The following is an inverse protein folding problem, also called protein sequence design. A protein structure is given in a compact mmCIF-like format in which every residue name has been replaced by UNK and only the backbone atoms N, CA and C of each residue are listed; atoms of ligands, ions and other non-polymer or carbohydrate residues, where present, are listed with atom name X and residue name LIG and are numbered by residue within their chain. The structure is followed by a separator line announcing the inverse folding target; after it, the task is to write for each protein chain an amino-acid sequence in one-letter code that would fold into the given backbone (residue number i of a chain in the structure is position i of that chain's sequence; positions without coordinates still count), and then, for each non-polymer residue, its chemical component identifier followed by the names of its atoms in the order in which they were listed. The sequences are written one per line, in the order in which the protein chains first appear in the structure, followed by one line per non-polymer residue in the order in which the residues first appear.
data_IF_284953336899
#
_entry.id   IF_284953336899
#
_cell.length_a   1.000
_cell.length_b   1.000
_cell.length_c   1.000
_cell.angle_alpha   90.00
_cell.angle_beta   90.00
_cell.angle_gamma   90.00
#
_symmetry.space_group_name_H-M   'P 1'
#
loop_
_entity.id
_entity.type
_entity.pdbx_description
1 polymer ?
#
# COMPACT_ATOMS: atom_id res chain seq x y z
N UNK A 1 -14.36 -3.70 5.43
CA UNK A 1 -13.34 -4.52 4.53
C UNK A 1 -13.55 -5.99 4.46
N UNK A 2 -13.41 -6.34 3.38
CA UNK A 2 -13.73 -7.71 3.14
C UNK A 2 -12.28 -8.69 2.94
N UNK A 3 -12.36 -9.69 4.19
CA UNK A 3 -10.61 -10.43 3.69
C UNK A 3 -10.49 -11.13 2.35
N UNK A 4 -9.42 -10.82 1.98
CA UNK A 4 -8.84 -11.49 0.53
C UNK A 4 -8.86 -12.85 1.43
N UNK A 5 -9.03 -13.70 0.21
CA UNK A 5 -8.70 -15.49 0.34
C UNK A 5 -7.13 -15.72 0.68
N UNK A 6 -6.34 -16.76 1.56
CA UNK A 6 -5.42 -17.08 1.93
C UNK A 6 -4.37 -16.92 0.70
N UNK A 7 -5.02 -17.70 -0.10
CA UNK A 7 -4.54 -18.15 -1.55
C UNK A 7 -4.60 -17.07 -2.56
N UNK A 8 -5.12 -15.41 -2.60
CA UNK A 8 -4.89 -14.64 -3.30
C UNK A 8 -3.16 -14.59 -3.47
N UNK A 9 -2.84 -14.41 -4.31
CA UNK A 9 -2.19 -14.44 -6.02
C UNK A 9 -0.96 -13.12 -5.31
N UNK A 10 0.22 -12.69 -5.45
CA UNK A 10 0.67 -11.49 -5.32
C UNK A 10 0.65 -10.77 -6.28
N UNK A 11 -0.49 -10.84 -7.64
CA UNK A 11 -0.87 -10.06 -8.56
C UNK A 11 -2.60 -9.32 -8.40
N UNK A 12 -2.92 -10.25 -7.28
CA UNK A 12 -4.23 -9.71 -6.68
C UNK A 12 -4.00 -8.83 -5.74
N UNK A 13 -3.04 -9.24 -5.12
CA UNK A 13 -2.42 -8.24 -3.95
C UNK A 13 -2.02 -6.82 -4.41
N UNK A 14 -1.45 -6.79 -5.41
CA UNK A 14 -0.80 -5.50 -6.18
C UNK A 14 -1.95 -4.67 -6.60
N UNK A 15 -2.77 -5.74 -7.47
CA UNK A 15 -3.83 -4.93 -7.72
C UNK A 15 -4.91 -4.58 -6.66
N UNK A 16 -5.00 -4.66 -5.07
CA UNK A 16 -5.43 -4.35 -4.29
C UNK A 16 -4.76 -2.92 -3.89
N UNK A 17 -3.47 -2.81 -4.31
CA UNK A 17 -2.67 -1.22 -3.99
C UNK A 17 -3.03 -0.56 -4.78
N UNK A 18 -2.91 -1.31 -6.37
CA UNK A 18 -3.74 -0.26 -7.08
C UNK A 18 -5.05 0.39 -7.24
N UNK A 19 -5.57 -0.02 -6.76
CA UNK A 19 -7.25 0.43 -6.54
C UNK A 19 -6.88 1.18 -5.59
N UNK A 20 -6.16 1.20 -3.99
CA UNK A 20 -5.96 2.07 -3.22
C UNK A 20 -5.53 3.25 -3.69
N UNK A 21 -4.26 3.35 -4.35
CA UNK A 21 -3.20 4.71 -5.26
C UNK A 21 -4.35 4.88 -6.16
N UNK A 22 -4.97 4.09 -6.86
CA UNK A 22 -6.64 5.14 -7.55
C UNK A 22 -7.06 5.94 -6.98
N UNK A 23 -8.04 5.22 -5.57
CA UNK A 23 -8.49 6.45 -4.76
C UNK A 23 -7.68 7.55 -4.35
N UNK A 24 -6.29 7.66 -3.85
CA UNK A 24 -5.48 8.23 -3.76
C UNK A 24 -5.73 9.83 -4.79
N UNK A 25 -5.18 9.11 -5.69
CA UNK A 25 -5.14 9.71 -7.67
C UNK A 25 -6.52 10.40 -7.70
N UNK A 26 -7.88 10.72 -7.21
CA UNK A 26 -9.08 10.79 -7.08
C UNK A 26 -8.86 12.10 -6.06
N UNK A 27 -7.87 11.87 -5.06
CA UNK A 27 -8.25 12.75 -3.38
C UNK A 27 -8.80 12.46 -2.77
N UNK A 28 -9.59 10.98 -2.49
CA UNK A 28 -10.39 10.06 -1.94
C UNK A 28 -9.54 9.29 -0.45
N UNK A 29 -8.99 9.86 0.12
CA UNK A 29 -8.23 9.13 1.15
C UNK A 29 -9.00 8.80 2.17
N UNK A 30 -10.25 9.28 2.85
CA UNK A 30 -11.00 8.74 3.27
C UNK A 30 -11.71 6.87 3.05
N UNK A 31 -11.99 7.18 1.72
CA UNK A 31 -12.13 5.43 0.70
C UNK A 31 -10.66 4.79 0.77
N UNK A 32 -9.66 5.41 0.65
CA UNK A 32 -8.49 4.80 0.58
C UNK A 32 -8.16 3.59 1.47
N UNK A 33 -8.33 4.91 3.14
CA UNK A 33 -8.02 4.11 4.48
C UNK A 33 -9.71 2.97 4.66
N UNK A 34 -10.49 2.98 4.57
CA UNK A 34 -11.52 2.29 4.08
C UNK A 34 -10.90 1.22 3.44
N UNK A 35 -10.75 0.65 2.94
CA UNK A 35 -10.06 -0.12 1.84
C UNK A 35 -8.67 -0.52 2.53
N UNK A 36 -7.82 0.45 2.34
CA UNK A 36 -6.89 -0.51 3.30
C UNK A 36 -6.12 0.62 4.42
N UNK A 37 -7.02 -0.15 5.54
CA UNK A 37 -7.22 0.60 7.03
C UNK A 37 -5.76 0.53 7.29
N UNK A 38 -4.89 1.51 7.83
CA UNK A 38 -3.81 1.11 8.70
C UNK A 38 -3.66 0.67 9.61
N UNK A 39 -2.24 -0.19 10.04
CA UNK A 39 -1.39 -0.73 11.00
C UNK A 39 -1.50 0.27 12.32
N UNK A 40 -2.69 -0.27 13.23
CA UNK A 40 -2.72 0.67 14.70
C UNK A 40 -2.23 2.36 14.75
N UNK A 41 -3.91 3.60 14.37
CA UNK A 41 -3.26 4.72 14.36
C UNK A 41 -2.46 5.45 14.01
N UNK A 42 -1.70 5.04 13.58
CA UNK A 42 -0.79 5.78 12.41
C UNK A 42 -1.17 6.36 11.55
N UNK A 43 -1.43 5.72 10.46
CA UNK A 43 -1.96 6.62 8.93
C UNK A 43 -3.46 7.12 8.78
N UNK A 44 -3.92 7.76 10.28
CA UNK A 44 -5.36 8.38 9.57
C UNK A 44 -5.19 9.07 7.92
N UNK A 45 -6.51 9.41 7.62
CA UNK A 45 -6.80 10.26 5.63
C UNK A 45 -5.81 11.30 5.79
N UNK A 46 -5.56 11.95 6.66
CA UNK A 46 -4.92 13.58 6.77
C UNK A 46 -3.30 13.36 6.40
N UNK A 47 -2.72 12.05 7.48
CA UNK A 47 -1.59 12.06 7.13
C UNK A 47 -0.84 11.20 6.06
N UNK A 48 -1.73 10.52 5.56
CA UNK A 48 -1.72 9.59 4.34
C UNK A 48 -1.12 10.97 3.42
N UNK A 49 -2.68 11.90 3.42
CA UNK A 49 -2.50 12.98 2.59
C UNK A 49 -1.16 13.84 2.51
N UNK A 50 -0.97 14.22 4.11
CA UNK A 50 0.08 15.09 4.19
C UNK A 50 1.51 14.04 3.55
N UNK A 51 1.57 13.22 3.72
CA UNK A 51 3.23 12.37 3.28
C UNK A 51 3.02 12.58 1.75
N UNK A 52 2.07 12.38 0.93
CA UNK A 52 1.79 12.39 -0.59
C UNK A 52 2.51 13.74 -1.20
N UNK A 53 1.19 14.57 -0.83
CA UNK A 53 1.37 15.84 -0.93
C UNK A 53 2.83 16.78 -0.99
N UNK A 54 3.11 16.08 0.09
CA UNK A 54 4.27 16.38 0.72
C UNK A 54 5.72 16.10 0.42
N UNK A 55 5.64 14.86 -0.50
CA UNK A 55 6.61 14.85 -1.29
C UNK A 55 6.41 15.58 -3.08
N UNK A 56 5.44 16.51 -3.44
CA UNK A 56 5.48 17.39 -4.32
C UNK A 56 4.26 17.36 -5.11
N UNK A 57 3.86 16.24 -5.12
CA UNK A 57 2.63 15.84 -6.29
C UNK A 57 1.31 14.94 -5.70
N UNK A 58 0.51 14.44 -6.49
CA UNK A 58 -0.02 13.47 -6.44
C UNK A 58 -0.53 12.10 -6.47
N UNK A 59 -0.17 10.87 -5.53
CA UNK A 59 0.17 9.93 -5.66
C UNK A 59 -0.70 9.18 -7.54
N UNK A 60 -0.37 8.99 -8.08
CA UNK A 60 -0.72 7.87 -9.55
C UNK A 60 -0.47 6.72 -9.84
N UNK A 61 -1.58 6.20 -10.19
CA UNK A 61 -1.23 4.27 -10.35
C UNK A 61 -0.16 4.22 -11.97
N UNK A 62 -0.47 4.76 -12.40
CA UNK A 62 0.54 4.38 -14.09
C UNK A 62 1.83 5.81 -13.99
N UNK A 63 2.80 5.54 -13.94
CA UNK A 63 3.80 6.86 -13.97
C UNK A 63 4.93 6.48 -15.08
N UNK A 64 5.52 7.06 -15.48
CA UNK A 64 6.53 7.39 -16.63
C UNK A 64 7.84 6.87 -15.71
N UNK A 65 8.48 6.00 -16.40
CA UNK A 65 9.80 5.86 -15.51
C UNK A 65 10.80 6.78 -16.18
N UNK A 66 11.61 7.49 -15.24
CA UNK A 66 12.59 8.29 -15.08
C UNK A 66 14.21 8.00 -14.78
N UNK A 67 14.23 6.21 -15.04
CA UNK A 67 15.43 5.46 -14.42
C UNK A 67 15.38 5.13 -13.52
N UNK A 68 14.39 5.76 -12.76
CA UNK A 68 13.97 5.26 -11.30
C UNK A 68 13.61 3.40 -11.33
N UNK A 69 13.85 2.64 -10.48
CA UNK A 69 13.17 1.22 -10.33
C UNK A 69 11.77 1.95 -9.58
N UNK A 70 10.76 0.85 -10.27
CA UNK A 70 9.74 0.73 -8.81
C UNK A 70 9.79 -0.58 -8.83
N UNK A 71 9.20 -0.37 -7.38
CA UNK A 71 8.95 -1.53 -6.97
C UNK A 71 7.19 -2.06 -7.16
N UNK A 72 7.21 -3.25 -6.90
CA UNK A 72 5.38 -3.21 -6.61
C UNK A 72 5.57 -5.23 -6.23
N UNK A 73 6.38 -5.94 -4.93
CA UNK A 73 6.77 -7.03 -4.84
C UNK A 73 5.83 -7.13 -3.18
N UNK A 74 5.90 -8.64 -3.14
CA UNK A 74 4.88 -9.57 -2.47
C UNK A 74 6.43 -9.98 -1.78
N UNK A 75 6.60 -9.85 -0.64
CA UNK A 75 7.67 -10.28 0.14
C UNK A 75 6.73 -11.30 1.04
N UNK A 76 6.49 -12.90 1.05
CA UNK A 76 5.96 -13.69 1.58
C UNK A 76 6.65 -14.41 3.14
N UNK A 77 6.51 -14.87 4.49
CA UNK A 77 7.08 -15.79 5.35
C UNK A 77 6.05 -16.59 6.10
N UNK A 78 6.46 -17.32 7.16
CA UNK A 78 6.35 -18.03 7.98
C UNK A 78 5.88 -17.02 9.23
N UNK A 79 4.55 -17.20 9.78
CA UNK A 79 4.23 -16.34 10.74
C UNK A 79 5.09 -16.67 12.11
N UNK A 80 5.47 -15.80 12.40
CA UNK A 80 6.77 -16.26 13.94
C UNK A 80 5.56 -16.28 15.16
N UNK A 81 5.84 -16.67 15.90
CA UNK A 81 5.50 -17.22 16.90
C UNK A 81 4.68 -15.91 17.67
N UNK A 82 3.78 -15.64 17.42
CA UNK A 82 2.27 -14.52 18.04
C UNK A 82 1.92 -13.33 17.51
N UNK A 83 2.30 -14.03 16.23
CA UNK A 83 2.23 -12.31 14.95
C UNK A 83 1.28 -12.84 14.19
N UNK A 84 0.75 -12.15 13.49
CA UNK A 84 -0.64 -12.35 12.57
C UNK A 84 -0.36 -12.24 11.06
N UNK A 85 1.55 -11.42 11.24
CA UNK A 85 1.73 -11.08 9.61
C UNK A 85 2.62 -12.05 9.33
N UNK A 86 2.26 -12.44 8.01
CA UNK A 86 2.94 -13.29 7.11
C UNK A 86 3.51 -12.76 5.44
N UNK A 87 3.66 -11.51 5.49
CA UNK A 87 3.90 -10.62 4.03
C UNK A 87 4.45 -9.54 4.61
N UNK A 88 4.93 -8.65 3.55
CA UNK A 88 4.60 -7.09 3.47
C UNK A 88 4.99 -7.10 1.96
N UNK A 89 3.79 -6.15 1.44
CA UNK A 89 3.92 -5.36 0.22
C UNK A 89 4.72 -4.48 0.13
N UNK A 90 6.21 -4.13 -0.82
CA UNK A 90 6.89 -3.09 -0.87
C UNK A 90 6.03 -2.59 -2.55
N UNK A 91 5.87 -1.12 -2.41
CA UNK A 91 4.94 -0.43 -3.19
C UNK A 91 5.78 1.01 -3.17
N UNK A 92 6.25 0.94 -4.94
CA UNK A 92 6.77 2.30 -5.09
C UNK A 92 6.28 3.34 -5.63
N UNK A 93 5.97 4.37 -5.36
CA UNK A 93 4.65 5.13 -6.26
C UNK A 93 4.75 6.34 -7.04
N UNK A 94 4.40 6.53 -8.06
CA UNK A 94 4.20 7.41 -9.01
C UNK A 94 3.83 8.72 -7.97
N UNK A 95 4.30 9.91 -8.71
CA UNK A 95 4.08 11.41 -8.34
C UNK A 95 3.78 12.05 -9.42
N UNK A 96 2.33 12.80 -9.62
CA UNK A 96 2.07 13.35 -11.14
C UNK A 96 2.48 12.49 -12.23
N UNK A 97 2.24 11.14 -12.47
CA UNK A 97 2.62 10.78 -13.47
C UNK A 97 4.01 10.23 -13.66
N UNK A 98 4.80 10.50 -12.66
CA UNK A 98 6.17 10.30 -12.68
C UNK A 98 7.01 9.13 -11.69
N UNK A 99 7.61 8.28 -11.89
CA UNK A 99 8.55 7.14 -10.77
C UNK A 99 8.85 8.05 -9.93
N UNK A 100 8.83 8.07 -8.39
CA UNK A 100 9.46 8.37 -7.05
C UNK A 100 9.96 7.85 -6.17
N UNK A 101 11.21 8.00 -5.57
CA UNK A 101 11.32 7.37 -4.24
C UNK A 101 10.73 7.21 -3.13
N UNK A 102 9.75 7.65 -3.39
CA UNK A 102 8.45 7.72 -2.52
C UNK A 102 7.72 6.02 -2.57
N UNK A 103 8.03 5.33 -0.97
CA UNK A 103 7.23 3.99 -1.20
C UNK A 103 6.39 3.87 -0.06
N UNK A 104 5.49 3.29 -0.61
CA UNK A 104 4.31 2.78 0.62
C UNK A 104 4.67 1.20 0.91
N UNK A 105 4.54 1.08 1.97
CA UNK A 105 4.72 -0.91 3.01
C UNK A 105 3.92 -0.85 3.46
N UNK A 106 3.47 -2.48 3.08
CA UNK A 106 1.73 -2.67 3.52
C UNK A 106 1.67 -4.28 4.14
N UNK A 107 1.87 -4.48 5.73
CA UNK A 107 1.37 -5.80 6.01
C UNK A 107 0.72 -6.38 5.71
N UNK A 108 0.74 -7.81 5.16
CA UNK A 108 -0.16 -9.04 4.81
C UNK A 108 -0.19 -9.69 6.17
N UNK A 109 -1.69 -9.31 6.80
CA UNK A 109 -2.28 -10.05 8.16
C UNK A 109 -2.72 -11.30 8.19
N UNK A 110 -3.08 -12.43 8.76
CA UNK A 110 -3.71 -13.16 8.68
C UNK A 110 -4.88 -12.94 9.64
N UNK A 111 -6.33 -13.34 9.00
CA UNK A 111 -7.30 -13.07 9.89
C UNK A 111 -8.49 -14.10 9.83
N UNK A 112 -9.84 -14.60 10.70
CA UNK A 112 -10.51 -15.41 10.43
C UNK A 112 -11.27 -14.91 9.42
N UNK A 113 -11.02 -16.32 8.29
CA UNK A 113 -11.68 -16.12 7.16
C UNK A 113 -11.04 -15.53 5.79
N UNK A 114 -9.42 -15.47 6.12
CA UNK A 114 -8.39 -15.05 5.08
C UNK A 114 -7.31 -14.00 5.60
N UNK A 115 -7.17 -13.28 4.48
CA UNK A 115 -5.73 -12.16 4.97
C UNK A 115 -6.47 -10.70 4.56
N UNK A 116 -5.66 -9.87 5.41
CA UNK A 116 -6.20 -8.14 4.85
C UNK A 116 -4.80 -7.49 4.77
N UNK A 117 -4.30 -6.71 3.91
CA UNK A 117 -3.60 -5.67 3.80
C UNK A 117 -4.00 -4.19 4.89
N UNK A 118 -2.65 -4.06 5.27
CA UNK A 118 -2.91 -2.53 6.19
C UNK A 118 -1.05 -2.05 6.04
N UNK A 119 -1.95 -0.54 5.55
CA UNK A 119 -0.54 0.09 5.43
C UNK A 119 0.15 0.34 6.72
N UNK A 120 1.26 0.35 6.84
CA UNK A 120 2.37 -0.16 7.69
C UNK A 120 3.02 1.16 7.51
N UNK A 121 3.59 1.79 6.65
CA UNK A 121 4.55 3.11 6.56
C UNK A 121 4.35 3.82 5.15
N UNK A 122 4.94 4.74 4.76
CA UNK A 122 4.83 5.86 3.89
C UNK A 122 6.13 6.53 4.37
N UNK A 123 7.58 6.14 3.32
CA UNK A 123 8.89 6.94 3.40
C UNK A 123 9.30 7.11 2.27
N UNK A 124 10.58 8.23 2.13
CA UNK A 124 11.15 8.12 1.23
C UNK A 124 12.77 7.40 1.18
N UNK A 125 13.03 6.49 0.06
CA UNK A 125 14.02 5.01 0.02
C UNK A 125 15.27 5.69 -0.32
#
# INVERSE_FOLDING_TARGET
MSPLPEAATDAELVALVDRWVGLLEQGDYEAANELIPPDEGRWAPNRVRWAIEGSGGRATVAGESRGLPQRRVVDRWEAADGSDAVGEIWYDLNIDGVASDLTATFWLVRVQGGQVVRLKDIHVM
#
